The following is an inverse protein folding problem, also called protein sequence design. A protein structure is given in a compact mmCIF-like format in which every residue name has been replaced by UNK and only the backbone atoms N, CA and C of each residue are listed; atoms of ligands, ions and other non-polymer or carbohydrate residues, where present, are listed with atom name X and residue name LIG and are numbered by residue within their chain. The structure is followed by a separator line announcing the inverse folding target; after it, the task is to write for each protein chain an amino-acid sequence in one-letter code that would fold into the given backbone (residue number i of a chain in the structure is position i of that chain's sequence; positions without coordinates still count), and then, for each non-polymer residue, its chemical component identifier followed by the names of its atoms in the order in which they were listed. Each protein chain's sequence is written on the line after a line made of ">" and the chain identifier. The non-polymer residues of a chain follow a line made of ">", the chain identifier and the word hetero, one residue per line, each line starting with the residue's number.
data_IF_481033148530
#
_entry.id   IF_481033148530
#
_cell.length_a   1.000
_cell.length_b   1.000
_cell.length_c   1.000
_cell.angle_alpha   90.00
_cell.angle_beta   90.00
_cell.angle_gamma   90.00
#
_symmetry.space_group_name_H-M   'P 1'
#
loop_
_entity.id
_entity.type
_entity.pdbx_description
1 polymer ?
#
# COMPACT_ATOMS: atom_id res chain seq x y z
N UNK A 1 59.25 7.04 70.89
CA UNK A 1 58.63 5.46 70.88
C UNK A 1 56.49 5.87 70.95
N UNK A 2 56.37 5.60 69.98
CA UNK A 2 54.66 5.25 69.33
C UNK A 2 54.11 4.01 69.00
N UNK A 3 53.31 3.87 69.72
CA UNK A 3 52.98 2.39 69.88
C UNK A 3 52.41 2.51 68.92
N UNK A 4 51.78 1.52 67.68
CA UNK A 4 50.50 1.63 66.54
C UNK A 4 49.75 0.28 67.22
N UNK A 5 48.31 0.73 67.80
CA UNK A 5 47.29 -0.16 67.78
C UNK A 5 46.25 -0.38 66.06
N UNK A 6 46.91 -1.77 66.20
CA UNK A 6 46.24 -2.81 65.00
C UNK A 6 45.11 -3.13 65.54
N UNK A 7 43.91 -2.33 65.25
CA UNK A 7 42.25 -2.95 65.15
C UNK A 7 42.06 -3.66 63.95
N UNK A 8 42.13 -4.93 64.84
CA UNK A 8 41.18 -5.69 63.59
C UNK A 8 39.88 -6.28 63.57
N UNK A 9 39.30 -5.52 62.51
CA UNK A 9 37.91 -5.59 62.58
C UNK A 9 37.48 -6.68 61.58
N UNK A 10 36.98 -7.69 63.04
CA UNK A 10 36.37 -9.32 62.08
C UNK A 10 34.49 -8.92 61.53
N UNK A 11 34.60 -9.35 60.46
CA UNK A 11 33.74 -8.89 59.67
C UNK A 11 32.70 -10.69 59.58
N UNK A 12 31.61 -10.25 60.16
CA UNK A 12 30.79 -11.68 60.23
C UNK A 12 30.07 -11.78 59.15
N UNK A 13 30.61 -13.18 58.21
CA UNK A 13 29.99 -13.13 57.11
C UNK A 13 28.51 -13.90 57.47
N UNK A 14 27.61 -13.12 57.16
CA UNK A 14 25.71 -13.67 57.11
C UNK A 14 25.71 -14.90 55.97
N UNK A 15 26.07 -16.03 56.13
CA UNK A 15 24.87 -16.81 55.05
C UNK A 15 23.44 -16.46 55.41
N UNK A 16 22.91 -15.62 54.31
CA UNK A 16 21.90 -15.73 54.05
C UNK A 16 21.54 -16.83 53.13
N UNK A 17 20.44 -17.83 53.99
CA UNK A 17 20.17 -19.26 53.19
C UNK A 17 19.07 -18.43 52.21
N UNK A 18 19.33 -18.53 51.18
CA UNK A 18 17.92 -18.56 49.98
C UNK A 18 17.25 -19.35 50.39
N UNK A 19 16.13 -19.42 51.21
CA UNK A 19 14.72 -20.52 50.61
C UNK A 19 14.19 -20.06 49.45
N UNK A 20 14.59 -21.82 48.50
CA UNK A 20 13.52 -21.41 47.42
C UNK A 20 12.18 -21.37 47.78
N UNK A 21 11.46 -20.20 47.57
CA UNK A 21 10.22 -20.20 47.79
C UNK A 21 9.70 -21.01 46.40
N UNK A 22 8.80 -22.23 46.60
CA UNK A 22 8.67 -22.23 45.21
C UNK A 22 7.20 -21.59 45.16
N UNK A 23 7.94 -20.91 43.93
CA UNK A 23 6.39 -20.23 43.26
C UNK A 23 5.67 -21.29 42.55
N UNK A 24 4.39 -21.93 43.13
CA UNK A 24 3.59 -22.56 42.90
C UNK A 24 2.91 -21.44 41.87
N UNK A 25 3.04 -21.55 40.78
CA UNK A 25 2.21 -20.95 39.66
C UNK A 25 0.22 -21.47 39.82
N UNK A 26 -0.11 -21.34 39.93
CA UNK A 26 -1.82 -21.39 39.93
C UNK A 26 -1.83 -21.28 38.77
N UNK A 27 -2.07 -23.09 38.78
CA UNK A 27 -2.89 -23.59 37.44
C UNK A 27 -4.18 -23.53 37.76
N UNK A 28 -4.57 -22.02 36.60
CA UNK A 28 -6.15 -21.89 36.64
C UNK A 28 -6.01 -23.10 35.84
N UNK A 29 -6.87 -24.02 36.26
CA UNK A 29 -8.07 -25.10 36.18
C UNK A 29 -9.02 -24.33 35.09
N UNK A 30 -8.82 -24.42 33.66
CA UNK A 30 -10.23 -25.07 32.43
C UNK A 30 -11.11 -23.46 32.39
N UNK A 31 -10.48 -22.52 32.04
CA UNK A 31 -11.06 -22.12 30.81
C UNK A 31 -10.65 -22.73 29.64
N UNK A 32 -11.67 -23.64 29.18
CA UNK A 32 -11.47 -24.24 28.04
C UNK A 32 -11.83 -22.92 27.02
N UNK A 33 -10.52 -22.69 26.18
CA UNK A 33 -10.38 -21.45 25.86
C UNK A 33 -11.56 -20.65 24.87
N UNK A 34 -11.89 -19.47 24.99
CA UNK A 34 -12.31 -18.85 23.83
C UNK A 34 -11.72 -19.19 22.36
N UNK A 35 -10.18 -19.12 22.54
CA UNK A 35 -9.57 -19.39 21.76
C UNK A 35 -9.54 -20.80 20.35
N UNK A 36 -10.10 -21.72 21.21
CA UNK A 36 -10.31 -22.96 20.54
C UNK A 36 -11.73 -22.68 19.72
N UNK A 37 -13.22 -22.01 20.47
CA UNK A 37 -13.98 -21.52 19.85
C UNK A 37 -13.64 -20.84 18.50
N UNK A 38 -13.03 -19.52 18.73
CA UNK A 38 -13.01 -18.73 17.79
C UNK A 38 -11.95 -19.40 16.71
N UNK A 39 -11.01 -20.04 16.68
CA UNK A 39 -9.99 -20.99 15.98
C UNK A 39 -10.70 -21.90 15.28
N UNK A 40 -12.02 -22.67 15.92
CA UNK A 40 -12.51 -23.34 15.03
C UNK A 40 -13.64 -22.99 13.69
N UNK A 41 -14.81 -21.55 14.82
CA UNK A 41 -14.99 -20.65 14.50
C UNK A 41 -14.57 -19.73 12.61
N UNK A 42 -13.70 -19.36 12.50
CA UNK A 42 -12.86 -18.92 11.45
C UNK A 42 -11.78 -19.97 10.95
N UNK A 43 -11.97 -20.81 10.98
CA UNK A 43 -11.30 -22.12 10.59
C UNK A 43 -12.33 -22.55 9.39
N UNK A 44 -13.50 -22.70 9.94
CA UNK A 44 -14.62 -22.92 8.85
C UNK A 44 -15.00 -22.32 8.28
N UNK A 45 -14.95 -20.97 8.28
CA UNK A 45 -14.93 -20.11 6.77
C UNK A 45 -14.66 -20.16 6.05
N UNK A 46 -15.08 -19.88 4.44
CA UNK A 46 -14.62 -20.44 2.88
C UNK A 46 -13.68 -19.13 2.65
N UNK A 47 -12.68 -19.04 2.47
CA UNK A 47 -12.22 -17.83 1.58
C UNK A 47 -13.22 -18.10 0.05
N UNK A 48 -13.94 -17.14 -0.48
CA UNK A 48 -14.58 -16.60 -1.81
C UNK A 48 -13.30 -16.36 -2.50
N UNK A 49 -13.38 -17.26 -3.76
CA UNK A 49 -13.03 -17.46 -4.98
C UNK A 49 -13.21 -15.83 -5.76
N UNK A 50 -12.30 -14.97 -5.84
CA UNK A 50 -12.90 -13.46 -6.20
C UNK A 50 -12.71 -14.03 -7.59
N UNK A 51 -13.81 -13.56 -8.81
CA UNK A 51 -13.61 -13.40 -9.97
C UNK A 51 -11.71 -12.53 -10.64
N UNK A 52 -11.76 -13.21 -11.23
CA UNK A 52 -10.48 -12.58 -12.28
C UNK A 52 -11.03 -10.80 -12.54
N UNK A 53 -10.22 -9.45 -12.84
CA UNK A 53 -10.42 -8.28 -12.96
C UNK A 53 -10.23 -8.08 -14.53
N UNK A 54 -10.90 -8.55 -15.42
CA UNK A 54 -10.98 -8.24 -16.35
C UNK A 54 -10.59 -7.26 -17.03
N UNK A 55 -9.55 -7.07 -17.83
CA UNK A 55 -9.34 -5.73 -18.72
C UNK A 55 -9.47 -6.44 -19.93
N UNK A 56 -10.03 -5.46 -20.64
CA UNK A 56 -9.68 -5.76 -22.26
C UNK A 56 -8.56 -4.73 -22.91
N UNK A 57 -7.04 -5.48 -22.91
CA UNK A 57 -6.41 -5.15 -23.73
C UNK A 57 -6.36 -5.07 -25.30
N UNK A 58 -6.09 -3.77 -25.40
CA UNK A 58 -5.95 -3.09 -26.86
C UNK A 58 -4.95 -3.61 -28.10
N UNK A 59 -3.62 -3.90 -27.75
CA UNK A 59 -2.84 -4.73 -28.77
C UNK A 59 -1.86 -5.02 -27.70
N UNK A 60 -0.62 -5.63 -28.48
CA UNK A 60 0.64 -6.45 -27.99
C UNK A 60 1.56 -5.33 -27.53
N UNK A 61 1.56 -4.14 -27.76
CA UNK A 61 2.20 -3.37 -26.68
C UNK A 61 2.58 -3.73 -25.46
N UNK A 62 1.35 -3.99 -24.68
CA UNK A 62 1.29 -4.57 -23.41
C UNK A 62 2.66 -5.79 -22.88
N UNK A 63 2.64 -6.23 -23.65
CA UNK A 63 3.83 -7.27 -24.00
C UNK A 63 5.09 -6.91 -23.72
N UNK A 64 5.61 -5.70 -23.95
CA UNK A 64 7.04 -5.47 -23.42
C UNK A 64 6.96 -4.63 -22.36
N UNK A 65 5.59 -4.02 -21.91
CA UNK A 65 5.44 -3.86 -20.52
C UNK A 65 5.36 -4.55 -19.41
N UNK A 66 4.38 -5.88 -19.37
CA UNK A 66 4.79 -6.93 -18.77
C UNK A 66 6.29 -7.59 -18.26
N UNK A 67 6.29 -8.21 -19.80
CA UNK A 67 8.23 -8.09 -20.02
C UNK A 67 9.20 -7.40 -19.09
N UNK A 68 9.21 -6.32 -18.67
CA UNK A 68 9.82 -5.41 -18.12
C UNK A 68 9.78 -5.73 -16.24
N UNK A 69 9.13 -6.32 -15.75
CA UNK A 69 9.32 -7.03 -14.26
C UNK A 69 9.01 -5.50 -13.22
N UNK A 70 8.34 -4.64 -13.89
CA UNK A 70 8.35 -3.13 -13.26
C UNK A 70 7.17 -2.73 -12.66
N UNK A 71 6.28 -3.10 -13.24
CA UNK A 71 4.57 -3.03 -12.62
C UNK A 71 4.74 -3.45 -11.18
N UNK A 72 3.99 -2.30 -10.85
CA UNK A 72 3.72 -2.63 -8.88
C UNK A 72 3.27 -3.99 -8.43
N UNK A 73 4.18 -4.45 -8.21
CA UNK A 73 4.39 -6.28 -7.74
C UNK A 73 3.46 -6.61 -8.22
N UNK A 74 3.03 -6.77 -9.67
CA UNK A 74 2.31 -7.56 -10.34
C UNK A 74 3.23 -8.91 -10.56
N UNK A 75 2.71 -10.23 -10.32
CA UNK A 75 3.54 -11.12 -10.75
C UNK A 75 2.31 -11.76 -11.46
N UNK A 76 3.17 -12.02 -12.37
CA UNK A 76 2.52 -13.16 -14.08
C UNK A 76 2.47 -14.89 -13.40
N UNK A 77 1.32 -14.48 -13.79
CA UNK A 77 0.60 -16.11 -13.57
C UNK A 77 1.19 -17.27 -14.51
N UNK A 78 0.31 -17.34 -15.79
CA UNK A 78 0.28 -17.65 -16.87
C UNK A 78 -0.49 -17.05 -18.16
N UNK A 79 -0.16 -17.63 -19.11
CA UNK A 79 -1.03 -17.44 -20.34
C UNK A 79 -2.38 -18.57 -20.95
N UNK A 80 -3.09 -18.20 -21.40
CA UNK A 80 -4.00 -18.97 -21.81
C UNK A 80 -4.18 -18.49 -23.23
N UNK A 81 -3.91 -19.15 -24.39
CA UNK A 81 -3.59 -19.26 -25.91
C UNK A 81 -5.55 -19.04 -26.63
N UNK A 82 -6.23 -18.50 -27.35
CA UNK A 82 -7.19 -18.52 -27.05
C UNK A 82 -7.66 -19.80 -28.67
N UNK A 83 -8.39 -20.91 -28.51
CA UNK A 83 -8.96 -21.73 -29.23
C UNK A 83 -9.59 -21.00 -30.80
N UNK A 84 -8.92 -21.32 -31.70
CA UNK A 84 -9.56 -20.85 -33.05
C UNK A 84 -9.23 -19.37 -33.20
N UNK A 85 -8.83 -18.56 -32.46
CA UNK A 85 -8.45 -17.10 -32.74
C UNK A 85 -6.43 -16.88 -32.70
N UNK A 86 -6.24 -16.00 -33.15
CA UNK A 86 -4.91 -15.21 -32.44
C UNK A 86 -5.30 -13.99 -31.65
N UNK A 87 -4.44 -14.68 -30.81
CA UNK A 87 -4.55 -14.32 -29.54
C UNK A 87 -4.42 -14.90 -28.13
N UNK A 88 -4.02 -14.12 -27.09
CA UNK A 88 -4.05 -14.95 -25.91
C UNK A 88 -4.24 -14.26 -24.56
N UNK A 89 -4.99 -14.42 -23.80
CA UNK A 89 -5.10 -14.10 -22.55
C UNK A 89 -4.04 -14.30 -21.60
N UNK A 90 -3.38 -13.31 -21.05
CA UNK A 90 -2.46 -13.18 -19.20
C UNK A 90 -2.68 -12.83 -17.95
N UNK A 91 -2.58 -13.92 -17.24
CA UNK A 91 -3.13 -13.98 -15.97
C UNK A 91 -2.05 -13.03 -14.86
N UNK A 92 -2.14 -11.82 -14.19
CA UNK A 92 -1.07 -11.60 -13.20
C UNK A 92 -2.20 -11.26 -11.62
N UNK A 93 -1.71 -11.24 -10.88
CA UNK A 93 -2.00 -11.13 -9.49
C UNK A 93 -1.07 -10.06 -8.77
N UNK A 94 -1.74 -9.39 -7.53
CA UNK A 94 -1.58 -8.41 -6.47
C UNK A 94 -1.45 -8.38 -5.34
N UNK A 95 -0.48 -8.77 -4.72
CA UNK A 95 -1.35 -8.15 -3.37
C UNK A 95 -0.90 -6.99 -2.75
N UNK A 96 -0.54 -6.16 -3.23
CA UNK A 96 -0.26 -4.34 -2.68
C UNK A 96 -1.10 -3.71 -3.49
N UNK A 97 -2.01 -3.41 -2.68
CA UNK A 97 -2.96 -2.05 -3.15
C UNK A 97 -2.82 -0.56 -2.96
N UNK A 98 -3.21 0.26 -3.92
CA UNK A 98 -3.08 1.79 -3.87
C UNK A 98 -4.06 2.42 -3.03
N UNK A 99 -3.26 3.20 -2.06
CA UNK A 99 -4.66 3.94 -1.73
C UNK A 99 -5.16 4.92 -2.07
N UNK A 100 -6.62 5.17 -2.08
CA UNK A 100 -7.45 5.77 -3.25
C UNK A 100 -8.09 6.99 -1.97
N UNK A 101 -8.31 8.21 -2.63
CA UNK A 101 -9.95 8.85 -1.84
C UNK A 101 -10.72 7.93 -1.50
N UNK A 102 -11.21 6.91 -1.86
CA UNK A 102 -12.18 6.08 -1.54
C UNK A 102 -12.18 5.11 -0.62
N UNK A 103 -11.14 5.21 -0.31
CA UNK A 103 -10.44 3.68 0.50
C UNK A 103 -9.89 3.99 1.62
N UNK A 104 -9.12 5.13 2.00
CA UNK A 104 -8.08 5.63 2.64
C UNK A 104 -8.82 6.26 4.47
N UNK A 105 -10.37 5.86 4.29
CA UNK A 105 -10.80 5.50 5.50
C UNK A 105 -10.90 4.13 6.41
N UNK A 106 -10.74 3.64 5.38
CA UNK A 106 -10.95 1.97 5.98
C UNK A 106 -9.28 1.34 5.92
N UNK A 107 -8.08 2.05 5.38
CA UNK A 107 -7.09 1.93 5.55
C UNK A 107 -6.08 2.50 6.78
N UNK A 108 -6.12 1.16 7.94
CA UNK A 108 -5.28 1.14 8.77
C UNK A 108 -5.15 -0.50 9.46
N UNK A 109 -3.90 -0.70 10.08
CA UNK A 109 -3.52 -2.22 10.69
C UNK A 109 -4.91 -2.29 11.45
N UNK A 110 -5.36 -3.68 11.50
CA UNK A 110 -6.42 -4.12 11.64
C UNK A 110 -7.71 -4.07 11.25
N UNK A 111 -7.88 -2.96 10.08
CA UNK A 111 -9.51 -3.10 9.86
C UNK A 111 -9.61 -4.31 8.74
N UNK A 112 -10.85 -4.41 9.07
CA UNK A 112 -11.69 -5.70 8.51
C UNK A 112 -12.90 -4.84 7.63
N UNK A 113 -12.06 -5.82 6.35
CA UNK A 113 -13.21 -5.54 5.12
C UNK A 113 -13.67 -6.86 4.80
N UNK A 114 -14.95 -6.62 3.99
CA UNK A 114 -15.65 -7.76 3.33
C UNK A 114 -14.61 -8.07 1.97
N UNK A 115 -13.68 -8.64 1.75
CA UNK A 115 -12.82 -9.41 0.51
C UNK A 115 -13.42 -8.76 -0.74
N UNK A 116 -14.51 -9.02 -1.30
CA UNK A 116 -15.42 -8.89 -2.18
C UNK A 116 -15.56 -7.65 -2.69
N UNK A 117 -15.87 -6.53 -1.45
CA UNK A 117 -15.80 -5.39 -1.36
C UNK A 117 -14.30 -4.85 -2.13
N UNK A 118 -13.49 -5.01 -2.22
CA UNK A 118 -12.38 -4.49 -2.49
C UNK A 118 -12.55 -4.74 -4.01
N UNK A 119 -13.10 -5.89 -4.81
CA UNK A 119 -13.02 -6.19 -6.00
C UNK A 119 -13.87 -5.23 -6.74
N UNK A 120 -15.17 -4.56 -5.86
CA UNK A 120 -16.00 -3.75 -6.50
C UNK A 120 -15.76 -2.09 -5.77
N UNK A 121 -14.19 -1.84 -5.50
CA UNK A 121 -13.98 -0.51 -4.81
C UNK A 121 -14.83 0.06 -4.29
N UNK A 122 -15.86 -0.64 -2.71
CA UNK A 122 -16.29 -0.24 -2.23
C UNK A 122 -15.66 -0.09 -0.80
N UNK A 123 -14.48 -1.31 -0.58
CA UNK A 123 -14.19 -1.14 0.76
C UNK A 123 -14.75 -1.04 1.97
N UNK A 124 -16.07 -2.26 1.75
CA UNK A 124 -17.29 -2.60 2.76
C UNK A 124 -16.53 -2.67 4.34
N UNK A 125 -16.50 -1.96 5.45
CA UNK A 125 -15.97 -2.45 6.78
C UNK A 125 -17.08 -2.73 7.32
N UNK A 126 -16.17 -4.19 8.05
CA UNK A 126 -17.28 -5.08 8.71
C UNK A 126 -17.81 -4.62 9.96
N UNK A 127 -18.71 -4.01 10.75
CA UNK A 127 -19.06 -3.72 11.98
C UNK A 127 -20.35 -4.64 12.84
N UNK A 128 -20.38 -3.88 14.11
CA UNK A 128 -21.06 -4.67 14.55
C UNK A 128 -20.46 -6.28 15.91
N UNK A 129 -19.40 -5.65 16.12
CA UNK A 129 -18.36 -6.51 17.12
C UNK A 129 -17.45 -5.41 17.66
N UNK A 130 -17.12 -6.28 18.87
CA UNK A 130 -15.72 -5.55 19.75
C UNK A 130 -14.69 -6.17 18.97
N UNK A 131 -13.09 -5.03 18.88
CA UNK A 131 -12.27 -5.86 18.72
C UNK A 131 -10.88 -5.84 19.81
N UNK A 132 -10.73 -6.80 19.62
CA UNK A 132 -9.42 -7.51 20.29
C UNK A 132 -8.38 -5.82 19.93
N UNK A 133 -7.28 -6.26 21.09
CA UNK A 133 -6.11 -5.45 20.95
C UNK A 133 -5.00 -5.95 20.20
N UNK A 134 -4.34 -5.42 19.40
CA UNK A 134 -3.26 -5.55 17.96
C UNK A 134 -2.09 -4.58 18.44
N UNK A 135 -1.33 -6.03 18.32
CA UNK A 135 0.23 -5.44 18.72
C UNK A 135 0.42 -5.09 17.17
N UNK A 136 1.24 -3.74 17.22
CA UNK A 136 1.69 -3.15 15.66
C UNK A 136 3.33 -2.71 15.62
N UNK A 137 3.78 -2.42 14.49
CA UNK A 137 5.32 -2.13 14.10
C UNK A 137 5.56 -1.38 13.35
N UNK A 138 6.55 -0.27 13.32
CA UNK A 138 6.98 0.70 12.25
C UNK A 138 8.24 0.18 11.95
N UNK A 139 9.03 0.04 10.82
CA UNK A 139 9.35 0.03 10.10
C UNK A 139 11.41 0.77 10.25
N UNK A 140 11.00 1.73 10.76
CA UNK A 140 11.98 2.72 11.29
C UNK A 140 12.25 2.63 12.86
N UNK A 141 13.56 2.73 13.33
CA UNK A 141 14.26 2.35 14.32
C UNK A 141 13.77 3.80 15.04
N UNK A 142 13.22 3.46 16.36
CA UNK A 142 12.20 4.39 17.39
C UNK A 142 11.91 3.74 18.67
N UNK A 143 12.19 4.19 19.46
CA UNK A 143 11.82 3.41 21.23
C UNK A 143 10.41 3.30 21.21
N UNK A 144 9.46 4.30 20.24
CA UNK A 144 7.94 4.05 20.17
C UNK A 144 7.57 3.34 18.84
N UNK A 145 8.61 2.61 17.89
CA UNK A 145 8.30 1.98 16.88
C UNK A 145 7.72 0.97 16.43
N UNK A 146 6.86 0.36 17.87
CA UNK A 146 6.13 -1.13 18.46
C UNK A 146 5.24 -0.80 19.64
N UNK A 147 4.17 -1.16 19.46
CA UNK A 147 3.51 -1.54 20.49
C UNK A 147 2.27 -2.07 20.52
N UNK A 148 1.06 -1.49 21.47
CA UNK A 148 -0.30 -1.93 21.25
C UNK A 148 -1.35 -1.53 21.00
N UNK A 149 -2.23 -1.56 20.15
CA UNK A 149 -3.59 -0.91 20.27
C UNK A 149 -4.67 -1.25 20.93
N UNK A 150 -5.18 -0.95 21.84
CA UNK A 150 -6.24 -1.60 22.37
C UNK A 150 -7.46 -1.84 22.11
N UNK A 151 -8.11 -0.41 21.04
CA UNK A 151 -9.39 -0.82 20.26
C UNK A 151 -8.75 -0.01 18.80
N UNK A 152 -8.14 -1.07 17.78
CA UNK A 152 -7.66 -0.72 16.28
C UNK A 152 -9.21 -0.38 15.83
N UNK A 153 -9.01 1.18 15.31
CA UNK A 153 -9.37 1.96 14.83
C UNK A 153 -8.60 2.99 14.19
N UNK A 154 -9.14 3.97 12.93
CA UNK A 154 -8.10 4.95 12.16
C UNK A 154 -7.50 5.97 13.25
N UNK A 155 -8.42 6.53 14.34
CA UNK A 155 -8.25 7.14 14.96
C UNK A 155 -7.08 7.16 15.72
N UNK A 156 -6.87 6.06 16.41
CA UNK A 156 -6.14 5.33 17.37
C UNK A 156 -4.75 4.54 16.42
N UNK A 157 -5.25 4.17 15.74
CA UNK A 157 -3.88 4.06 14.29
C UNK A 157 -2.77 5.20 14.09
N UNK A 158 -3.72 6.38 13.68
CA UNK A 158 -3.32 7.67 13.47
C UNK A 158 -2.37 8.04 14.90
N UNK A 159 -3.05 8.06 16.24
CA UNK A 159 -2.41 8.35 16.95
C UNK A 159 -1.15 7.75 17.43
N UNK A 160 -1.25 6.56 17.56
CA UNK A 160 -0.13 5.91 17.66
C UNK A 160 1.48 5.84 16.67
N UNK A 161 0.72 6.17 15.36
CA UNK A 161 1.84 6.76 14.54
C UNK A 161 2.45 8.35 14.88
N UNK A 162 1.45 8.43 15.08
CA UNK A 162 1.62 10.75 15.66
C UNK A 162 2.76 10.21 16.54
N UNK A 163 2.62 9.44 16.99
CA UNK A 163 3.92 9.76 18.65
C UNK A 163 5.11 9.00 18.46
N UNK A 164 4.99 7.64 17.75
CA UNK A 164 6.23 6.82 17.24
C UNK A 164 7.10 8.24 16.46
N UNK A 165 5.93 8.84 15.62
CA UNK A 165 6.94 9.97 14.46
C UNK A 165 7.47 11.21 15.29
N UNK A 166 7.02 11.52 16.33
CA UNK A 166 7.21 12.83 17.28
C UNK A 166 8.16 12.24 18.18
N UNK A 167 8.89 11.13 18.36
CA UNK A 167 9.48 10.59 19.06
C UNK A 167 11.25 11.09 19.20
N UNK A 168 11.75 11.66 20.01
CA UNK A 168 12.77 12.34 19.82
C UNK A 168 13.93 11.46 18.76
N UNK A 169 13.69 10.45 19.24
CA UNK A 169 15.06 9.30 18.72
C UNK A 169 14.58 9.01 16.79
N UNK A 170 13.78 9.68 16.52
CA UNK A 170 13.12 9.36 15.07
C UNK A 170 13.03 10.91 14.33
N UNK A 171 13.86 11.29 12.90
CA UNK A 171 13.64 12.54 12.24
C UNK A 171 12.71 12.33 11.57
N UNK A 172 11.90 11.57 11.10
CA UNK A 172 10.91 11.47 10.15
C UNK A 172 10.96 10.97 9.27
N UNK A 173 11.97 10.99 8.55
CA UNK A 173 13.31 10.00 7.55
C UNK A 173 13.40 8.74 7.78
N UNK A 174 12.96 7.73 7.01
CA UNK A 174 13.54 6.04 7.34
C UNK A 174 14.54 5.50 6.13
N UNK A 175 14.32 4.68 5.33
CA UNK A 175 14.56 4.25 4.38
C UNK A 175 13.91 4.69 2.91
N UNK A 176 14.43 5.97 2.21
CA UNK A 176 13.62 5.72 1.02
C UNK A 176 13.97 4.87 0.13
N UNK A 177 12.74 4.22 -0.43
CA UNK A 177 13.18 3.13 -1.76
C UNK A 177 12.39 4.20 -2.73
N UNK A 178 12.68 4.38 -3.81
CA UNK A 178 12.50 5.04 -5.17
C UNK A 178 12.14 3.99 -6.40
N UNK A 179 11.00 4.20 -6.43
CA UNK A 179 11.03 3.42 -7.96
C UNK A 179 9.83 4.17 -8.59
N UNK A 180 10.14 3.96 -10.25
CA UNK A 180 10.00 3.92 -11.05
C UNK A 180 8.98 3.59 -12.32
N UNK A 181 7.99 3.25 -12.94
CA UNK A 181 7.74 2.73 -14.02
C UNK A 181 6.66 3.09 -14.94
N UNK A 182 7.54 2.90 -16.55
CA UNK A 182 6.90 3.27 -17.72
C UNK A 182 5.60 2.27 -18.67
N UNK A 183 5.13 2.62 -18.79
CA UNK A 183 3.65 1.42 -19.12
C UNK A 183 2.94 2.23 -20.46
N UNK A 184 2.70 1.63 -21.85
CA UNK A 184 1.93 2.01 -22.53
C UNK A 184 0.85 1.10 -22.43
N UNK A 185 -0.77 2.06 -22.84
CA UNK A 185 -1.31 0.94 -23.14
C UNK A 185 -2.60 1.82 -24.30
N UNK A 186 -3.75 0.90 -24.04
CA UNK A 186 -4.63 0.96 -25.12
C UNK A 186 -5.99 1.59 -24.59
N UNK A 187 -6.33 0.85 -23.47
CA UNK A 187 -7.68 1.32 -22.55
C UNK A 187 -7.19 1.89 -21.87
N UNK A 188 -8.32 3.00 -21.07
CA UNK A 188 -8.17 3.48 -19.72
C UNK A 188 -8.03 2.32 -18.15
N UNK A 189 -9.12 1.54 -18.69
CA UNK A 189 -8.94 0.33 -17.61
C UNK A 189 -7.80 -0.72 -17.53
N UNK A 190 -6.74 -0.12 -18.47
CA UNK A 190 -5.43 -0.83 -18.19
C UNK A 190 -4.77 -0.28 -16.98
N UNK A 191 -5.30 1.20 -17.02
CA UNK A 191 -4.53 1.57 -15.67
C UNK A 191 -4.35 1.10 -13.83
N UNK A 192 -5.85 0.05 -13.82
CA UNK A 192 -5.77 -0.64 -13.12
C UNK A 192 -4.72 -1.33 -12.37
N UNK A 193 -4.23 -1.99 -13.59
CA UNK A 193 -3.19 -2.81 -13.05
C UNK A 193 -2.16 -1.78 -12.20
N UNK A 194 -1.82 -0.56 -12.69
CA UNK A 194 -1.04 0.59 -11.43
C UNK A 194 -1.81 0.73 -10.23
N UNK A 195 -2.62 0.02 -9.86
CA UNK A 195 -3.41 0.22 -8.52
C UNK A 195 -3.29 -0.99 -7.88
N UNK A 196 -3.47 -1.91 -8.38
CA UNK A 196 -3.19 -3.26 -7.69
C UNK A 196 -4.76 -3.85 -7.79
N UNK A 197 -5.70 -3.37 -7.73
CA UNK A 197 -7.09 -3.33 -8.13
C UNK A 197 -7.67 -3.22 -9.13
N UNK A 198 -9.79 -3.19 -8.76
CA UNK A 198 -10.61 -3.01 -9.80
C UNK A 198 -10.81 -1.32 -9.12
N UNK A 199 -9.68 -0.28 -8.89
CA UNK A 199 -9.78 0.88 -8.98
C UNK A 199 -10.98 1.49 -9.88
N UNK A 200 -11.99 2.47 -9.61
CA UNK A 200 -12.85 2.82 -10.74
C UNK A 200 -12.30 4.31 -11.04
N UNK A 201 -11.92 4.02 -11.86
CA UNK A 201 -10.80 4.61 -13.09
C UNK A 201 -11.27 5.83 -13.50
N UNK A 202 -13.11 5.91 -13.32
CA UNK A 202 -13.31 7.06 -14.40
C UNK A 202 -13.80 7.88 -13.25
N UNK A 203 -14.18 7.32 -11.96
CA UNK A 203 -14.11 8.38 -10.63
C UNK A 203 -12.72 9.02 -10.93
N UNK A 204 -11.82 8.48 -10.62
CA UNK A 204 -10.78 9.17 -10.14
C UNK A 204 -10.19 9.88 -10.63
N UNK A 205 -10.43 9.98 -12.20
CA UNK A 205 -10.21 10.86 -13.31
C UNK A 205 -10.99 12.24 -13.47
N UNK A 206 -12.18 11.62 -13.12
CA UNK A 206 -13.29 12.84 -13.56
C UNK A 206 -13.29 13.61 -12.16
N UNK A 207 -12.69 13.90 -11.39
CA UNK A 207 -12.47 14.20 -10.22
C UNK A 207 -11.68 15.69 -10.65
N UNK A 208 -10.71 15.14 -11.73
CA UNK A 208 -9.98 16.47 -12.24
C UNK A 208 -10.30 17.69 -13.00
N UNK A 209 -11.03 16.85 -13.66
CA UNK A 209 -12.39 17.59 -15.22
C UNK A 209 -13.27 17.12 -15.50
N UNK A 210 -13.88 18.06 -14.92
CA UNK A 210 -15.39 17.88 -15.57
C UNK A 210 -15.88 17.20 -16.66
N UNK A 211 -14.44 17.78 -17.73
CA UNK A 211 -14.96 17.48 -19.32
C UNK A 211 -14.02 16.03 -20.07
N UNK A 212 -13.29 15.34 -18.91
CA UNK A 212 -12.92 14.05 -18.83
C UNK A 212 -13.80 13.25 -19.68
N UNK A 213 -14.31 12.84 -20.73
CA UNK A 213 -14.60 11.72 -21.44
C UNK A 213 -13.79 10.98 -21.77
N UNK A 214 -14.16 9.73 -20.74
CA UNK A 214 -13.58 8.62 -20.88
C UNK A 214 -13.44 7.75 -21.94
N UNK A 215 -14.59 7.92 -22.37
CA UNK A 215 -14.88 7.15 -23.76
C UNK A 215 -13.88 7.64 -24.89
N UNK A 216 -14.15 9.40 -25.09
CA UNK A 216 -13.67 9.59 -26.22
C UNK A 216 -12.30 10.20 -26.68
N UNK A 217 -11.64 10.21 -25.36
CA UNK A 217 -10.09 10.38 -25.19
C UNK A 217 -9.33 8.96 -25.68
N UNK A 218 -9.86 8.33 -25.56
CA UNK A 218 -9.67 6.81 -26.06
C UNK A 218 -9.00 6.45 -27.49
N UNK A 219 -9.77 7.37 -28.03
CA UNK A 219 -9.98 7.21 -29.59
C UNK A 219 -9.39 8.72 -30.71
N UNK A 220 -8.71 9.19 -29.64
CA UNK A 220 -8.31 10.54 -30.59
C UNK A 220 -6.82 10.69 -30.60
N UNK A 221 -5.90 9.55 -29.09
CA UNK A 221 -3.88 10.11 -29.55
C UNK A 221 -3.81 8.57 -29.56
N UNK A 222 -2.65 8.80 -30.89
CA UNK A 222 -1.77 7.57 -31.18
C UNK A 222 -1.15 6.63 -29.86
N UNK A 223 -0.41 7.65 -28.90
CA UNK A 223 0.15 6.95 -28.36
C UNK A 223 -0.34 7.40 -26.62
N UNK A 224 -0.70 6.55 -25.88
CA UNK A 224 -1.06 6.31 -24.52
C UNK A 224 -0.05 5.57 -23.40
N UNK A 225 0.18 6.12 -22.59
CA UNK A 225 1.63 6.14 -21.51
C UNK A 225 1.33 6.03 -20.25
N UNK A 226 1.50 5.68 -19.33
CA UNK A 226 1.45 5.63 -17.70
C UNK A 226 3.13 5.55 -17.12
N UNK A 227 3.43 6.36 -16.04
CA UNK A 227 3.95 7.06 -15.95
C UNK A 227 3.90 6.98 -14.09
N UNK A 228 4.65 5.84 -13.75
CA UNK A 228 4.24 6.18 -12.14
C UNK A 228 5.14 5.99 -11.35
N UNK A 229 5.28 6.76 -10.54
CA UNK A 229 6.85 6.80 -9.48
C UNK A 229 6.41 6.49 -7.39
N UNK A 230 6.84 5.62 -7.20
CA UNK A 230 6.59 5.37 -5.59
C UNK A 230 7.95 6.03 -4.74
N UNK A 231 7.67 6.82 -3.53
CA UNK A 231 8.75 6.92 -2.98
C UNK A 231 8.51 6.30 -1.31
N UNK A 232 8.31 5.13 -0.97
CA UNK A 232 8.54 5.01 -0.04
C UNK A 232 9.26 5.10 1.08
N UNK A 233 8.59 5.51 2.45
CA UNK A 233 9.47 6.44 3.99
C UNK A 233 9.24 5.03 4.83
N UNK A 234 8.01 4.47 5.27
CA UNK A 234 8.18 3.64 6.10
C UNK A 234 7.37 2.80 6.24
N UNK A 235 7.06 1.39 6.53
CA UNK A 235 5.62 0.37 6.55
C UNK A 235 4.97 0.42 8.24
N UNK A 236 3.95 0.65 7.98
CA UNK A 236 3.05 0.07 9.83
C UNK A 236 2.24 -0.51 9.19
N UNK A 237 2.61 -1.84 10.28
CA UNK A 237 2.52 -3.65 9.91
C UNK A 237 1.81 -3.61 11.61
N UNK A 238 0.34 -4.57 11.63
CA UNK A 238 0.38 -5.69 13.02
C UNK A 238 1.04 -6.61 12.48
N UNK A 239 1.12 -7.61 14.01
CA UNK A 239 1.55 -8.88 14.25
C UNK A 239 0.46 -9.79 13.43
N UNK A 240 0.09 -11.18 12.81
CA UNK A 240 -0.51 -11.83 12.64
C UNK A 240 -1.25 -12.53 13.74
N UNK A 241 -3.05 -12.14 13.52
CA UNK A 241 -3.54 -12.28 14.81
C UNK A 241 -3.18 -14.11 14.71
N UNK A 242 -3.16 -14.64 15.96
CA UNK A 242 -3.33 -16.00 16.15
C UNK A 242 -4.89 -16.30 15.90
N UNK A 243 -5.57 -17.26 15.26
CA UNK A 243 -6.47 -17.09 14.25
C UNK A 243 -8.35 -16.96 15.30
N UNK A 244 -8.37 -15.65 14.58
CA UNK A 244 -9.72 -15.10 15.03
C UNK A 244 -9.45 -14.17 16.40
N UNK A 245 -8.27 -13.75 16.46
CA UNK A 245 -8.04 -12.63 17.63
C UNK A 245 -8.41 -11.75 17.82
N UNK A 246 -8.42 -11.03 16.13
CA UNK A 246 -8.94 -9.60 15.93
C UNK A 246 -10.37 -9.33 16.84
N UNK A 247 -10.72 -10.27 16.58
CA UNK A 247 -12.49 -10.06 16.64
C UNK A 247 -12.72 -10.70 17.84
N UNK A 248 -13.73 -9.97 19.25
CA UNK A 248 -14.40 -10.69 20.01
C UNK A 248 -15.80 -12.04 19.41
N UNK A 249 -15.67 -12.92 19.34
CA UNK A 249 -16.50 -13.50 18.97
C UNK A 249 -18.15 -13.24 20.21
N UNK A 250 -17.85 -12.57 21.41
CA UNK A 250 -18.83 -13.11 22.18
C UNK A 250 -19.40 -11.92 21.27
N UNK A 251 -19.51 -10.81 20.71
CA UNK A 251 -19.98 -9.62 20.21
C UNK A 251 -20.56 -9.67 18.32
N UNK A 252 -20.19 -10.90 17.97
CA UNK A 252 -20.52 -10.97 16.62
C UNK A 252 -21.68 -11.54 16.40
N UNK A 253 -23.01 -11.48 15.95
CA UNK A 253 -23.92 -12.24 15.28
C UNK A 253 -23.16 -13.19 14.59
N UNK A 254 -23.58 -14.94 14.18
CA UNK A 254 -23.17 -16.03 13.54
C UNK A 254 -22.90 -15.49 12.33
N UNK A 255 -24.49 -14.07 11.54
CA UNK A 255 -24.80 -14.00 10.46
C UNK A 255 -23.63 -12.84 9.64
N UNK A 256 -22.86 -12.02 10.34
CA UNK A 256 -22.08 -11.05 9.83
C UNK A 256 -21.45 -11.54 8.91
N UNK A 257 -20.34 -12.74 8.90
CA UNK A 257 -19.15 -13.04 7.96
C UNK A 257 -19.83 -13.93 6.74
N UNK A 258 -21.75 -14.47 7.02
CA UNK A 258 -22.28 -15.41 5.80
C UNK A 258 -21.30 -16.85 5.58
N UNK A 259 -20.82 -16.97 6.81
CA UNK A 259 -19.58 -18.46 6.16
C UNK A 259 -18.47 -18.05 5.53
N UNK A 260 -18.11 -16.81 5.15
CA UNK A 260 -16.87 -16.68 4.06
C UNK A 260 -16.24 -15.69 5.08
N UNK A 261 -14.67 -15.86 5.08
CA UNK A 261 -13.29 -15.27 5.62
C UNK A 261 -13.44 -13.48 4.91
N UNK A 262 -13.52 -12.34 5.89
CA UNK A 262 -13.31 -11.30 5.50
C UNK A 262 -11.80 -11.36 5.54
N UNK A 263 -11.67 -10.22 5.56
CA UNK A 263 -9.68 -10.20 5.29
C UNK A 263 -9.54 -8.69 6.01
N UNK A 264 -8.77 -8.40 6.76
CA UNK A 264 -7.78 -7.54 7.69
C UNK A 264 -6.94 -6.68 7.04
N UNK A 265 -6.58 -5.57 7.15
CA UNK A 265 -5.38 -4.70 6.56
C UNK A 265 -3.86 -5.25 7.51
N UNK A 266 -3.30 -5.53 7.20
CA UNK A 266 -2.24 -6.20 7.84
C UNK A 266 -0.79 -5.24 8.14
N UNK A 267 -0.50 -4.53 6.70
CA UNK A 267 0.78 -3.64 6.41
C UNK A 267 -0.25 -2.21 5.68
N UNK A 268 0.20 -1.04 6.41
CA UNK A 268 0.67 -0.43 5.12
C UNK A 268 1.62 0.82 4.76
N UNK A 269 1.51 0.77 4.01
CA UNK A 269 2.95 1.66 3.11
C UNK A 269 2.80 3.37 3.29
N UNK A 270 3.94 4.35 3.84
CA UNK A 270 3.83 5.49 3.92
C UNK A 270 4.90 5.80 2.98
N UNK A 271 4.02 6.65 2.41
CA UNK A 271 5.42 7.53 1.39
C UNK A 271 4.63 8.33 0.24
N UNK A 272 5.04 8.75 -1.02
CA UNK A 272 4.40 9.24 -2.13
C UNK A 272 4.08 8.57 -2.90
N UNK A 273 3.33 8.42 -4.25
CA UNK A 273 2.81 7.90 -4.73
C UNK A 273 2.85 8.98 -6.13
N UNK A 274 2.83 8.86 -7.36
CA UNK A 274 2.12 9.28 -8.30
C UNK A 274 2.12 8.72 -9.83
N UNK A 275 0.67 9.01 -10.36
CA UNK A 275 0.63 8.54 -11.70
C UNK A 275 0.49 9.58 -12.90
N UNK A 276 1.14 9.44 -13.98
CA UNK A 276 0.79 10.20 -14.97
C UNK A 276 0.57 9.69 -15.93
N UNK A 277 -0.71 10.27 -16.36
CA UNK A 277 -1.22 9.56 -17.96
C UNK A 277 -0.93 10.46 -18.75
N UNK A 278 0.03 9.84 -19.80
CA UNK A 278 0.22 10.75 -20.93
C UNK A 278 -0.31 10.59 -22.10
N UNK A 279 -0.88 11.25 -22.75
CA UNK A 279 -1.87 10.98 -24.50
C UNK A 279 -1.08 11.99 -25.34
N UNK A 280 -0.61 11.34 -26.24
CA UNK A 280 -0.04 12.19 -27.51
C UNK A 280 -0.06 11.81 -28.77
N UNK A 281 -0.24 12.90 -30.09
CA UNK A 281 0.18 12.29 -31.28
C UNK A 281 1.33 11.88 -31.50
N UNK A 282 2.67 12.45 -30.91
CA UNK A 282 3.75 12.12 -31.23
C UNK A 282 3.93 10.45 -30.77
N UNK A 283 4.55 10.08 -32.11
CA UNK A 283 4.92 8.25 -31.83
C UNK A 283 6.75 8.11 -31.91
N UNK A 284 7.16 9.24 -31.29
CA UNK A 284 8.47 8.85 -31.89
C UNK A 284 9.09 8.62 -30.36
N UNK A 285 10.02 7.64 -30.21
CA UNK A 285 11.27 7.06 -29.78
C UNK A 285 11.27 8.32 -28.04
N UNK A 286 11.69 9.78 -28.35
CA UNK A 286 11.92 10.47 -27.84
C UNK A 286 10.43 10.88 -26.57
N UNK A 287 9.43 10.31 -26.51
CA UNK A 287 8.73 10.29 -25.89
C UNK A 287 8.60 9.73 -24.84
N UNK A 288 9.07 8.66 -24.30
CA UNK A 288 9.75 7.59 -23.62
C UNK A 288 10.70 8.60 -22.63
N UNK A 289 11.70 8.91 -23.37
CA UNK A 289 13.25 9.64 -23.15
C UNK A 289 12.75 10.92 -22.11
N UNK A 290 11.62 11.80 -23.04
CA UNK A 290 11.16 12.97 -22.15
C UNK A 290 10.61 12.62 -20.72
N UNK A 291 9.97 12.07 -20.66
CA UNK A 291 9.22 11.89 -19.66
C UNK A 291 10.09 10.68 -18.25
N UNK A 292 10.51 9.98 -18.74
CA UNK A 292 11.69 9.82 -17.96
C UNK A 292 12.50 10.55 -17.16
N UNK A 293 13.06 11.62 -18.45
CA UNK A 293 14.02 12.56 -17.69
C UNK A 293 13.24 13.69 -16.87
N UNK A 294 11.85 13.67 -17.04
CA UNK A 294 11.02 14.59 -16.00
C UNK A 294 10.93 13.87 -14.82
N UNK A 295 10.96 12.67 -14.65
CA UNK A 295 10.71 11.63 -13.53
C UNK A 295 12.05 11.93 -12.71
N UNK A 296 13.16 11.43 -13.49
CA UNK A 296 14.05 11.48 -12.85
C UNK A 296 15.36 12.76 -12.32
N UNK A 297 14.39 13.83 -12.63
CA UNK A 297 15.24 15.50 -12.24
C UNK A 297 14.52 15.95 -11.07
N UNK A 298 13.15 15.00 -10.75
CA UNK A 298 12.45 15.39 -9.55
C UNK A 298 13.34 14.39 -8.55
N UNK A 299 13.64 13.18 -8.73
CA UNK A 299 13.75 12.49 -7.76
C UNK A 299 15.18 12.46 -7.40
N UNK A 300 15.67 12.53 -8.78
CA UNK A 300 17.43 11.94 -8.66
C UNK A 300 18.41 13.45 -8.64
N UNK A 301 17.41 14.46 -7.99
CA UNK A 301 17.78 16.44 -8.56
C UNK A 301 19.01 16.47 -9.58
N UNK A 302 18.73 15.51 -10.63
CA UNK A 302 19.62 15.57 -11.78
C UNK A 302 19.57 17.33 -12.56
N UNK A 303 20.50 18.16 -12.92
CA UNK A 303 20.82 19.30 -13.48
C UNK A 303 20.45 19.17 -15.00
N UNK A 304 20.53 18.30 -15.67
CA UNK A 304 19.92 17.90 -17.24
C UNK A 304 18.80 18.81 -17.23
N UNK A 305 19.25 19.42 -18.54
CA UNK A 305 18.34 20.31 -19.35
C UNK A 305 17.39 19.51 -20.25
N UNK A 306 16.44 20.13 -20.93
CA UNK A 306 15.72 19.32 -21.76
C UNK A 306 16.28 19.75 -23.21
N UNK A 307 16.30 18.66 -24.06
CA UNK A 307 16.53 18.93 -25.65
C UNK A 307 15.28 19.79 -26.08
N UNK A 308 15.52 20.41 -27.25
CA UNK A 308 14.88 21.09 -28.21
C UNK A 308 13.45 19.96 -28.12
N UNK A 309 13.65 18.78 -29.10
CA UNK A 309 12.94 17.59 -29.01
C UNK A 309 12.61 17.10 -27.90
N UNK A 310 12.95 16.70 -26.68
CA UNK A 310 12.14 16.84 -25.57
C UNK A 310 11.26 17.76 -25.25
N UNK A 311 11.58 19.03 -25.65
CA UNK A 311 10.65 20.48 -24.80
C UNK A 311 9.45 20.33 -26.39
N UNK A 312 9.71 19.74 -27.49
CA UNK A 312 8.82 19.98 -27.96
C UNK A 312 7.46 18.85 -27.88
N UNK A 313 8.01 17.50 -27.39
CA UNK A 313 7.31 16.34 -27.34
C UNK A 313 6.01 16.76 -26.27
N UNK A 314 6.58 17.39 -25.14
CA UNK A 314 4.92 18.21 -24.05
C UNK A 314 4.25 19.21 -24.55
N UNK A 315 4.76 19.52 -26.01
CA UNK A 315 3.67 20.75 -26.41
C UNK A 315 2.51 20.09 -27.03
N UNK A 316 2.33 18.63 -27.39
CA UNK A 316 1.32 17.94 -28.46
C UNK A 316 1.22 16.88 -27.34
N UNK A 317 1.54 17.18 -25.99
CA UNK A 317 0.91 16.29 -24.67
C UNK A 317 -0.44 16.65 -23.69
N UNK A 318 -1.10 15.43 -23.53
CA UNK A 318 -2.56 15.84 -22.52
C UNK A 318 -2.01 14.87 -21.32
N UNK A 319 -1.51 15.69 -20.15
CA UNK A 319 -0.68 14.63 -18.85
C UNK A 319 -1.62 14.97 -17.89
N UNK A 320 -2.61 13.50 -17.75
CA UNK A 320 -3.36 13.95 -16.33
C UNK A 320 -2.61 12.93 -15.22
N UNK A 321 -2.19 13.86 -14.31
CA UNK A 321 -1.46 13.78 -13.15
C UNK A 321 -2.13 13.38 -11.67
N UNK A 322 -2.04 12.53 -11.30
CA UNK A 322 -2.49 11.76 -9.92
C UNK A 322 -1.11 11.67 -8.79
N UNK A 323 -1.18 12.38 -7.81
CA UNK A 323 -0.47 12.47 -6.45
C UNK A 323 -1.08 12.58 -5.05
N UNK A 324 -0.53 11.27 -4.75
CA UNK A 324 -0.72 10.62 -3.27
C UNK A 324 0.34 11.39 -2.43
N UNK A 325 -0.04 12.17 -1.34
CA UNK A 325 0.98 12.63 -0.41
C UNK A 325 1.68 13.62 -0.87
N UNK A 326 0.62 14.48 -1.52
CA UNK A 326 0.72 15.89 -1.99
C UNK A 326 1.04 17.22 -0.51
N UNK A 327 2.07 17.76 -0.46
CA UNK A 327 2.54 19.07 0.41
C UNK A 327 1.07 19.52 1.04
N UNK A 328 -0.01 20.17 -0.44
CA UNK A 328 -1.07 20.68 -0.41
C UNK A 328 -2.12 19.79 0.23
N UNK A 329 -2.10 18.26 0.27
CA UNK A 329 -3.12 17.73 0.90
C UNK A 329 -2.80 16.32 0.69
N UNK A 330 -3.72 15.45 1.08
CA UNK A 330 -3.21 13.91 1.25
C UNK A 330 -2.97 13.75 -0.59
N UNK A 331 -4.29 14.11 -1.08
CA UNK A 331 -4.28 13.91 -2.68
C UNK A 331 -4.22 15.07 -3.27
N UNK A 332 -3.30 15.22 -4.78
CA UNK A 332 -3.68 15.85 -5.81
C UNK A 332 -4.36 15.59 -6.99
N UNK A 333 -4.48 16.21 -8.14
CA UNK A 333 -5.26 15.48 -9.22
C UNK A 333 -4.67 16.95 -9.88
N UNK A 334 -4.27 17.10 -10.89
CA UNK A 334 -4.25 17.91 -12.00
C UNK A 334 -4.43 17.38 -13.56
N UNK A 335 -4.88 18.18 -14.51
CA UNK A 335 -4.66 18.27 -15.82
C UNK A 335 -3.95 19.17 -17.29
N UNK A 336 -3.13 19.21 -17.44
CA UNK A 336 -2.49 19.72 -17.91
C UNK A 336 -2.36 19.37 -19.55
N UNK A 337 -2.59 20.60 -20.98
CA UNK A 337 -2.75 20.46 -21.96
C UNK A 337 -1.60 21.20 -22.46
N UNK A 338 -0.33 20.67 -23.81
CA UNK A 338 0.41 21.01 -24.00
C UNK A 338 1.11 21.53 -22.93
N UNK A 339 1.73 21.45 -21.82
CA UNK A 339 2.72 21.78 -20.67
C UNK A 339 4.00 21.87 -21.55
N UNK A 340 4.65 22.58 -20.80
CA UNK A 340 6.01 22.87 -21.00
C UNK A 340 7.07 21.60 -20.05
N UNK A 341 7.90 21.40 -20.23
CA UNK A 341 8.49 20.43 -18.90
C UNK A 341 8.56 20.61 -17.37
N UNK A 342 8.80 22.28 -17.64
CA UNK A 342 9.46 22.84 -16.02
C UNK A 342 7.87 22.82 -15.38
N UNK A 343 6.80 23.36 -15.67
CA UNK A 343 5.36 22.94 -15.39
C UNK A 343 5.24 21.48 -14.65
N UNK A 344 5.76 20.85 -15.96
CA UNK A 344 5.49 19.02 -15.03
C UNK A 344 6.62 19.27 -14.02
N UNK A 345 7.52 19.33 -13.85
CA UNK A 345 8.59 19.12 -13.02
C UNK A 345 8.11 20.26 -11.81
N UNK A 346 8.09 21.44 -11.86
CA UNK A 346 7.35 22.44 -10.28
C UNK A 346 6.27 21.49 -9.85
N UNK A 347 4.94 20.92 -10.80
CA UNK A 347 3.87 20.28 -9.82
C UNK A 347 4.65 19.36 -9.16
N UNK A 348 4.98 18.68 -9.45
CA UNK A 348 5.69 17.08 -9.24
C UNK A 348 6.52 17.38 -7.85
N UNK A 349 7.43 18.54 -8.09
CA UNK A 349 8.26 19.04 -7.26
C UNK A 349 7.56 19.43 -5.93
N UNK A 350 6.32 20.20 -6.22
CA UNK A 350 6.07 20.90 -4.95
C UNK A 350 5.25 20.09 -4.38
N UNK A 351 4.63 18.62 -4.84
CA UNK A 351 4.28 17.59 -4.28
C UNK A 351 4.50 16.75 -3.66
N UNK A 352 5.85 16.56 -4.08
CA UNK A 352 6.80 15.37 -3.26
C UNK A 352 7.64 15.65 -1.96
N UNK A 353 8.71 16.73 -2.13
CA UNK A 353 8.82 17.27 -0.66
C UNK A 353 10.10 16.06 -0.28
N UNK A 354 10.38 16.74 0.92
CA UNK A 354 11.65 15.82 1.66
C UNK A 354 10.43 15.21 2.96
N UNK A 355 10.91 13.66 3.11
CA UNK A 355 9.96 13.48 4.71
C UNK A 355 10.64 14.28 5.52
N UNK A 356 9.81 14.91 6.52
CA UNK A 356 10.09 15.30 7.87
C UNK A 356 8.91 14.69 9.31
N UNK A 357 9.46 14.97 10.14
CA UNK A 357 8.26 14.65 10.76
C UNK A 357 6.76 15.08 10.85
N UNK A 358 7.08 16.32 10.83
CA UNK A 358 5.70 16.99 10.48
C UNK A 358 5.10 16.67 8.96
N UNK A 359 5.59 15.90 7.96
CA UNK A 359 5.31 15.09 6.42
C UNK A 359 6.32 13.87 6.16
N UNK A 360 5.54 13.11 7.09
CA UNK A 360 6.24 12.09 6.98
C UNK A 360 5.73 10.93 5.84
N UNK A 361 5.30 11.97 5.05
CA UNK A 361 3.95 11.20 4.18
C UNK A 361 2.57 10.93 4.13
N UNK A 362 2.07 10.00 3.72
CA UNK A 362 0.55 9.32 3.62
C UNK A 362 0.53 8.23 3.26
N UNK A 363 -0.52 7.53 3.51
CA UNK A 363 -0.70 6.17 3.60
C UNK A 363 -0.88 5.87 1.16
N UNK A 364 0.33 5.23 1.10
CA UNK A 364 0.21 4.82 -0.18
C UNK A 364 -0.24 3.38 -0.77
N UNK A 365 0.11 2.66 0.26
CA UNK A 365 -0.60 0.76 -0.36
C UNK A 365 -0.33 0.13 1.03
N UNK A 366 -1.00 -0.69 0.93
CA UNK A 366 -1.52 -1.69 1.86
C UNK A 366 -1.67 -2.93 1.50
N UNK A 367 -1.81 -4.09 2.45
CA UNK A 367 -1.90 -5.20 1.99
C UNK A 367 -2.88 -5.61 2.91
N UNK A 368 -3.48 -7.06 2.64
CA UNK A 368 -4.37 -7.43 3.75
C UNK A 368 -4.60 -9.21 3.57
N UNK A 369 -4.78 -9.90 4.51
CA UNK A 369 -4.69 -11.03 4.78
C UNK A 369 -6.27 -11.35 5.03
N UNK A 370 -6.34 -12.76 4.85
CA UNK A 370 -7.49 -13.43 5.07
C UNK A 370 -7.74 -14.18 6.60
N UNK A 371 -8.81 -13.09 7.38
CA UNK A 371 -8.96 -13.88 9.21
C UNK A 371 -8.80 -15.26 9.49
N UNK A 372 -9.47 -16.24 8.54
CA UNK A 372 -9.36 -17.75 8.46
C UNK A 372 -8.09 -18.10 8.95
N UNK A 373 -6.99 -17.76 8.10
CA UNK A 373 -6.13 -18.51 8.43
C UNK A 373 -4.03 -17.48 7.97
N UNK A 374 -4.66 -16.46 7.58
CA UNK A 374 -3.74 -15.43 7.47
C UNK A 374 -2.80 -15.81 6.07
N UNK A 375 -3.62 -16.54 5.00
CA UNK A 375 -3.38 -16.19 3.95
C UNK A 375 -3.19 -15.48 3.17
N UNK A 376 -2.53 -14.30 2.38
CA UNK A 376 -2.24 -13.39 2.05
C UNK A 376 -3.75 -13.30 1.24
N UNK A 377 -4.48 -12.21 1.06
CA UNK A 377 -4.91 -11.82 -0.38
C UNK A 377 -4.93 -10.89 -1.35
N UNK A 378 -5.42 -11.05 -2.52
CA UNK A 378 -4.63 -10.67 -3.66
C UNK A 378 -5.32 -10.72 -4.92
N UNK A 379 -5.66 -9.67 -5.78
CA UNK A 379 -6.34 -10.05 -6.56
C UNK A 379 -5.47 -10.22 -7.93
N UNK A 380 -6.41 -10.94 -8.75
CA UNK A 380 -6.27 -11.55 -10.09
C UNK A 380 -6.79 -10.44 -10.99
N UNK A 381 -5.95 -10.30 -12.10
CA UNK A 381 -6.09 -9.92 -13.32
C UNK A 381 -6.35 -10.64 -14.54
N UNK A 382 -7.38 -10.61 -15.46
CA UNK A 382 -6.97 -11.02 -16.68
C UNK A 382 -7.04 -9.95 -17.49
N UNK A 383 -6.15 -10.14 -17.93
CA UNK A 383 -5.99 -9.26 -19.64
C UNK A 383 -5.85 -9.99 -20.73
N UNK A 384 -7.22 -9.48 -21.78
CA UNK A 384 -7.17 -10.31 -23.00
C UNK A 384 -6.28 -9.63 -24.09
N UNK A 385 -5.32 -10.12 -24.71
CA UNK A 385 -4.27 -9.64 -25.75
C UNK A 385 -5.09 -10.23 -27.15
N UNK A 386 -5.45 -9.20 -27.82
CA UNK A 386 -5.23 -9.86 -29.61
C UNK A 386 -3.95 -9.71 -29.70
N UNK A 387 -3.96 -10.21 -30.96
CA UNK A 387 -2.74 -10.13 -31.72
C UNK A 387 -2.85 -9.56 -32.98
#
# INVERSE_FOLDING_TARGET
>A
MKVLYRIFVIIPLLFAACKKEKIEIPIQHDEQPKSNLLANYFGNLRIEPLQPIIIDGGNASLKELIDSKKLNQLVYLRDSTWAGATGRTSFYESDEMVVTPTNRSNVYPGSVLKASSIATDEFASLFGYERAPISVQLSFPSSLSYGTISIPNLSNSRIFLRNAIMAPDFSGSSIQDFSQSISYFSKYQEVKLSFGYNVNEKRLFASTNSSFDYNSSATYYARKMTVSYTVKNFTYTMSDPVQGELIDMASIPPEVFNGVSPVYINSVTYGRFGLLVIETNNTGAEVQSAFEKVVKKIFKQTTESFTQQESAVFNSCRVTIYVLGSTLGESATQLLINPNPESISSFLSENVGTFTAQDPGVPIFFTAKYLKDNSQFKTVFKLDLPN
#
